data_IF_247908781683
#
_entry.id   IF_247908781683
#
_cell.length_a   1.000
_cell.length_b   1.000
_cell.length_c   1.000
_cell.angle_alpha   90.00
_cell.angle_beta   90.00
_cell.angle_gamma   90.00
#
_symmetry.space_group_name_H-M   'P 1'
#
loop_
_entity.id
_entity.type
_entity.pdbx_description
1 polymer ?
#
# COMPACT_ATOMS: atom_id res chain seq x y z
N UNK A 1 -29.14 -21.79 -2.28
CA UNK A 1 -28.60 -23.52 -2.03
C UNK A 1 -29.41 -24.54 -1.53
N UNK A 2 -30.14 -24.19 -0.42
CA UNK A 2 -31.09 -25.18 -0.03
C UNK A 2 -32.67 -25.60 -0.67
N UNK A 3 -32.80 -24.65 -1.39
CA UNK A 3 -34.56 -24.68 -2.28
C UNK A 3 -34.29 -25.36 -3.25
N UNK A 4 -33.02 -25.15 -4.09
CA UNK A 4 -33.02 -25.85 -5.31
C UNK A 4 -32.60 -27.63 -5.29
N UNK A 5 -32.42 -28.18 -4.59
CA UNK A 5 -32.31 -29.62 -3.80
C UNK A 5 -33.07 -30.08 -4.05
N UNK A 6 -34.54 -29.55 -2.65
CA UNK A 6 -35.25 -30.15 -3.08
C UNK A 6 -36.77 -30.37 -4.05
N UNK A 7 -36.07 -29.98 -4.94
CA UNK A 7 -36.71 -29.71 -6.54
C UNK A 7 -36.59 -31.01 -7.83
N UNK A 8 -34.94 -31.24 -7.13
CA UNK A 8 -34.77 -32.51 -8.03
C UNK A 8 -34.73 -33.73 -7.48
N UNK A 9 -35.51 -33.95 -6.40
CA UNK A 9 -35.80 -35.43 -6.18
C UNK A 9 -37.17 -36.06 -7.04
N UNK A 10 -37.88 -35.17 -7.49
CA UNK A 10 -39.47 -35.64 -7.86
C UNK A 10 -39.08 -35.73 -9.56
N UNK A 11 -38.20 -36.14 -9.86
CA UNK A 11 -38.26 -36.40 -11.66
C UNK A 11 -37.21 -37.37 -11.91
N UNK A 12 -37.54 -38.23 -11.15
CA UNK A 12 -36.86 -39.89 -10.89
C UNK A 12 -37.64 -40.60 -12.11
N UNK A 13 -38.15 -40.42 -12.86
CA UNK A 13 -38.53 -42.23 -13.38
C UNK A 13 -38.55 -41.27 -15.24
N UNK A 14 -37.42 -40.55 -16.22
CA UNK A 14 -37.54 -40.74 -17.40
C UNK A 14 -35.51 -41.20 -17.33
N UNK A 15 -35.82 -42.86 -17.91
CA UNK A 15 -34.93 -43.18 -18.39
C UNK A 15 -33.44 -42.67 -18.91
N UNK A 16 -32.45 -42.78 -19.22
CA UNK A 16 -31.18 -43.04 -20.37
C UNK A 16 -30.93 -41.30 -21.26
N UNK A 17 -31.96 -41.23 -21.13
CA UNK A 17 -31.21 -39.84 -22.23
C UNK A 17 -30.68 -38.54 -21.44
N UNK A 18 -31.04 -38.49 -20.21
CA UNK A 18 -30.65 -37.28 -19.82
C UNK A 18 -29.29 -37.78 -18.49
N UNK A 19 -28.81 -38.60 -18.84
CA UNK A 19 -27.05 -38.83 -18.16
C UNK A 19 -26.18 -37.83 -19.18
N UNK A 20 -26.15 -38.12 -20.29
CA UNK A 20 -25.42 -37.24 -21.21
C UNK A 20 -25.36 -35.46 -21.23
N UNK A 21 -26.51 -35.57 -20.95
CA UNK A 21 -26.87 -33.99 -20.81
C UNK A 21 -26.58 -33.25 -19.48
N UNK A 22 -26.56 -33.73 -18.56
CA UNK A 22 -26.60 -33.65 -17.16
C UNK A 22 -24.60 -33.47 -16.86
N UNK A 23 -24.20 -34.24 -17.60
CA UNK A 23 -22.56 -34.07 -17.25
C UNK A 23 -21.74 -32.63 -18.11
N UNK A 24 -22.68 -32.81 -19.33
CA UNK A 24 -22.41 -32.03 -20.39
C UNK A 24 -23.04 -30.55 -19.62
N UNK A 25 -23.55 -30.18 -18.87
CA UNK A 25 -24.37 -28.96 -18.48
C UNK A 25 -23.24 -28.39 -16.89
N UNK A 26 -23.14 -29.71 -16.10
CA UNK A 26 -21.80 -29.74 -15.14
C UNK A 26 -20.63 -29.26 -15.57
N UNK A 27 -20.24 -30.23 -16.76
CA UNK A 27 -19.14 -29.61 -17.21
C UNK A 27 -19.26 -28.21 -17.78
N UNK A 28 -19.59 -27.79 -18.03
CA UNK A 28 -20.08 -26.32 -18.70
C UNK A 28 -20.46 -25.27 -17.38
N UNK A 29 -21.01 -25.13 -16.72
CA UNK A 29 -21.08 -24.80 -15.66
C UNK A 29 -19.67 -24.51 -14.62
N UNK A 30 -19.15 -25.90 -14.54
CA UNK A 30 -17.83 -25.54 -13.82
C UNK A 30 -16.34 -25.21 -14.94
N UNK A 31 -16.80 -25.02 -16.05
CA UNK A 31 -15.71 -24.60 -16.92
C UNK A 31 -16.34 -23.02 -16.68
N UNK A 32 -17.12 -22.17 -17.27
CA UNK A 32 -17.62 -21.18 -16.61
C UNK A 32 -17.28 -20.80 -15.21
N UNK A 33 -17.68 -21.37 -14.15
CA UNK A 33 -17.12 -21.18 -12.87
C UNK A 33 -15.50 -20.87 -12.37
N UNK A 34 -14.87 -21.54 -13.32
CA UNK A 34 -13.54 -22.20 -13.11
C UNK A 34 -12.70 -20.65 -13.83
N UNK A 35 -13.40 -20.27 -15.11
CA UNK A 35 -13.04 -19.24 -16.02
C UNK A 35 -13.77 -17.98 -15.28
N UNK A 36 -14.17 -17.73 -14.55
CA UNK A 36 -14.41 -16.68 -13.58
C UNK A 36 -14.17 -16.77 -12.78
N UNK A 37 -13.34 -17.77 -11.92
CA UNK A 37 -12.64 -17.32 -11.17
C UNK A 37 -11.50 -17.31 -11.26
N UNK A 38 -10.86 -17.73 -12.90
CA UNK A 38 -9.60 -17.08 -13.08
C UNK A 38 -9.76 -15.95 -13.97
N UNK A 39 -10.65 -15.05 -14.46
CA UNK A 39 -11.13 -13.39 -14.37
C UNK A 39 -11.04 -12.84 -13.48
N UNK A 40 -11.73 -13.38 -12.11
CA UNK A 40 -11.21 -12.74 -11.02
C UNK A 40 -9.65 -12.75 -10.99
N UNK A 41 -8.62 -12.43 -11.48
CA UNK A 41 -7.26 -11.86 -11.23
C UNK A 41 -7.70 -11.16 -10.13
N UNK A 42 -7.16 -11.41 -8.77
CA UNK A 42 -6.95 -10.58 -8.11
C UNK A 42 -6.44 -8.97 -8.99
N UNK A 43 -6.66 -8.46 -8.77
CA UNK A 43 -6.41 -6.54 -9.69
C UNK A 43 -5.20 -6.81 -8.35
N UNK A 44 -4.47 -6.79 -8.54
CA UNK A 44 -3.24 -6.91 -7.57
C UNK A 44 -2.87 -5.25 -7.22
N UNK A 45 -3.62 -4.62 -7.05
CA UNK A 45 -3.66 -3.59 -6.13
C UNK A 45 -2.04 -2.71 -5.77
N UNK A 46 -1.65 -2.20 -6.70
CA UNK A 46 -0.08 -1.53 -6.32
C UNK A 46 -0.25 -0.77 -5.14
N UNK A 47 0.65 -1.22 -3.91
CA UNK A 47 1.03 -1.09 -2.38
C UNK A 47 1.26 0.76 -2.75
N UNK A 48 1.13 0.98 -1.79
CA UNK A 48 1.29 2.35 -1.84
C UNK A 48 3.00 2.41 -1.59
N UNK A 49 3.95 2.95 -1.54
CA UNK A 49 5.86 3.16 -1.65
C UNK A 49 5.61 4.28 -0.21
N UNK A 50 6.33 3.60 0.91
CA UNK A 50 6.69 4.36 2.37
C UNK A 50 8.20 4.93 1.58
N UNK A 51 8.39 6.20 1.64
CA UNK A 51 9.71 7.04 1.21
C UNK A 51 10.53 6.98 1.82
N UNK A 52 9.64 7.41 3.32
CA UNK A 52 11.09 7.77 4.47
C UNK A 52 10.28 7.64 5.51
N UNK A 53 11.41 7.83 6.60
CA UNK A 53 10.71 7.97 7.94
C UNK A 53 11.72 9.30 8.58
N UNK A 54 11.19 9.79 9.25
CA UNK A 54 11.34 10.92 9.47
C UNK A 54 11.58 11.26 11.56
N UNK A 55 12.70 10.82 11.62
CA UNK A 55 12.94 11.13 13.23
C UNK A 55 13.55 12.75 13.39
N UNK A 56 12.94 13.12 14.74
CA UNK A 56 14.16 14.52 15.45
C UNK A 56 14.72 14.33 15.72
N UNK A 57 15.85 15.14 15.98
CA UNK A 57 17.26 15.01 16.69
C UNK A 57 17.29 17.09 16.92
N UNK A 58 18.22 16.73 18.26
CA UNK A 58 18.60 18.13 18.61
C UNK A 58 19.92 19.00 17.99
N UNK A 59 20.50 17.96 17.30
CA UNK A 59 22.15 18.25 16.46
C UNK A 59 21.99 17.52 15.14
N UNK A 60 21.58 18.59 13.95
CA UNK A 60 21.47 16.96 12.80
C UNK A 60 23.19 16.45 12.32
N UNK A 61 24.21 17.73 12.28
CA UNK A 61 25.63 17.19 12.25
C UNK A 61 26.06 15.94 13.01
N UNK A 62 25.85 16.09 14.31
CA UNK A 62 26.14 15.32 15.44
C UNK A 62 24.78 13.75 15.10
N UNK A 63 23.74 14.01 14.43
CA UNK A 63 23.42 13.10 14.73
C UNK A 63 23.81 12.05 12.79
N UNK A 64 24.22 13.04 11.74
CA UNK A 64 24.58 12.29 10.67
C UNK A 64 25.83 11.69 10.90
N UNK A 65 26.85 12.25 11.40
CA UNK A 65 28.09 11.86 12.15
C UNK A 65 28.16 10.47 12.75
N UNK A 66 26.94 10.45 14.03
CA UNK A 66 27.20 8.56 14.34
C UNK A 66 26.16 7.92 13.25
N UNK A 67 25.29 8.05 12.75
CA UNK A 67 24.79 7.38 11.47
C UNK A 67 25.55 6.97 10.79
N UNK A 68 26.38 7.81 10.13
CA UNK A 68 27.59 7.02 8.88
C UNK A 68 28.26 6.52 10.03
N UNK A 69 29.27 6.54 11.04
CA UNK A 69 30.05 6.04 11.78
C UNK A 69 29.03 4.66 12.09
N UNK A 70 28.23 4.02 12.50
CA UNK A 70 27.68 3.20 13.15
C UNK A 70 26.86 2.21 11.53
N UNK A 71 26.56 2.71 10.87
CA UNK A 71 25.48 2.02 9.66
C UNK A 71 26.54 2.55 8.45
N UNK A 72 26.22 1.56 7.72
CA UNK A 72 26.55 1.28 6.20
C UNK A 72 25.15 2.54 5.40
N UNK A 73 25.02 3.86 5.41
CA UNK A 73 24.35 4.83 4.61
C UNK A 73 24.38 5.36 3.66
N UNK A 74 24.20 6.20 2.75
CA UNK A 74 24.61 7.42 2.12
C UNK A 74 24.27 8.42 2.36
N UNK A 75 24.67 9.66 2.05
CA UNK A 75 23.87 11.18 2.36
C UNK A 75 23.73 11.58 1.43
N UNK A 76 22.60 11.77 1.02
CA UNK A 76 21.97 12.45 0.13
C UNK A 76 21.99 14.08 0.16
N UNK A 77 21.24 14.24 1.44
CA UNK A 77 20.82 15.84 1.29
C UNK A 77 21.82 15.71 3.10
N UNK A 78 21.86 17.43 3.32
CA UNK A 78 22.40 17.41 4.83
C UNK A 78 22.59 19.26 4.86
N UNK A 79 21.70 20.29 5.43
CA UNK A 79 22.07 20.71 6.13
C UNK A 79 21.80 21.33 7.37
N UNK A 80 22.11 22.66 7.99
CA UNK A 80 21.75 22.53 9.76
C UNK A 80 20.22 22.62 10.13
N UNK A 81 19.42 22.16 9.87
CA UNK A 81 18.21 22.05 10.25
C UNK A 81 17.58 20.85 9.51
N UNK A 82 18.21 19.93 8.61
CA UNK A 82 17.54 18.61 8.43
C UNK A 82 18.92 17.80 7.42
N UNK A 83 18.39 16.57 7.48
CA UNK A 83 19.27 15.54 6.40
C UNK A 83 18.66 14.60 6.11
N UNK A 84 18.78 13.91 4.81
CA UNK A 84 18.74 12.72 4.60
C UNK A 84 19.58 11.58 4.64
N UNK A 85 19.18 10.78 4.92
CA UNK A 85 20.06 9.50 4.98
C UNK A 85 19.89 8.43 3.71
N UNK A 86 20.44 7.61 2.96
CA UNK A 86 19.46 6.66 1.80
C UNK A 86 20.73 5.04 2.66
N UNK A 87 19.39 4.15 3.11
CA UNK A 87 19.73 2.61 3.09
C UNK A 87 18.71 2.11 1.85
N UNK A 88 19.84 1.12 1.81
CA UNK A 88 19.08 -0.10 0.52
C UNK A 88 17.97 -0.01 0.52
N UNK A 89 16.98 -0.11 1.22
CA UNK A 89 14.96 -0.02 1.59
C UNK A 89 14.48 1.23 1.81
N UNK A 90 14.91 2.03 2.43
CA UNK A 90 14.21 3.58 2.63
C UNK A 90 15.05 4.34 3.27
N UNK A 91 14.59 5.83 2.99
CA UNK A 91 14.89 6.95 3.41
C UNK A 91 14.96 7.09 4.71
N UNK A 92 15.82 7.72 5.76
CA UNK A 92 15.66 8.43 6.85
C UNK A 92 15.95 10.02 7.22
N UNK A 93 15.42 10.63 7.34
CA UNK A 93 15.21 12.01 7.23
C UNK A 93 15.38 12.39 8.93
N UNK A 94 16.31 13.24 9.24
CA UNK A 94 16.66 13.33 10.43
C UNK A 94 16.16 15.43 10.48
N UNK A 95 15.49 15.58 11.50
CA UNK A 95 14.86 16.66 11.52
C UNK A 95 14.83 17.13 12.69
N UNK A 96 14.49 18.80 12.57
CA UNK A 96 14.13 19.36 13.94
C UNK A 96 12.91 19.58 14.63
N UNK A 97 12.78 19.19 15.89
CA UNK A 97 11.31 18.81 15.95
C UNK A 97 10.37 20.32 16.06
N UNK A 98 10.99 21.48 15.95
CA UNK A 98 10.07 22.75 15.82
C UNK A 98 9.84 22.50 14.08
N UNK A 99 10.44 22.28 13.19
CA UNK A 99 10.10 22.35 11.84
C UNK A 99 9.28 21.25 11.68
N UNK A 100 9.44 19.99 11.54
CA UNK A 100 8.54 18.73 11.46
C UNK A 100 8.68 17.71 12.73
N UNK A 101 7.50 17.44 12.87
CA UNK A 101 7.24 16.25 13.67
C UNK A 101 7.50 14.93 13.15
N UNK A 102 8.04 14.33 14.26
CA UNK A 102 8.04 12.59 13.99
C UNK A 102 6.99 12.04 12.80
N UNK A 103 7.29 11.30 11.63
CA UNK A 103 6.57 10.94 10.94
C UNK A 103 7.35 9.87 9.85
N UNK A 104 6.37 9.16 9.39
CA UNK A 104 7.02 8.65 7.93
C UNK A 104 6.17 8.70 7.03
N UNK A 105 6.84 9.10 5.61
CA UNK A 105 5.86 9.78 4.62
C UNK A 105 5.84 8.21 3.59
N UNK A 106 4.36 8.64 2.81
CA UNK A 106 3.55 7.83 1.73
C UNK A 106 3.88 8.62 0.30
N UNK A 107 4.59 8.27 -0.51
CA UNK A 107 4.29 8.23 -1.79
C UNK A 107 3.01 8.46 -2.14
N UNK A 108 2.18 9.61 -2.83
CA UNK A 108 1.34 9.66 -3.52
C UNK A 108 0.94 10.81 -4.69
N UNK A 109 0.16 10.46 -5.96
CA UNK A 109 0.17 11.32 -6.81
C UNK A 109 -0.73 12.40 -6.67
N UNK A 110 -1.96 12.08 -5.95
CA UNK A 110 -3.23 13.12 -5.56
C UNK A 110 -3.02 13.68 -3.85
N UNK A 111 -2.22 14.32 -3.68
CA UNK A 111 -1.75 14.65 -2.58
C UNK A 111 -3.03 15.89 -1.75
N UNK A 112 -3.48 16.23 -2.88
CA UNK A 112 -4.56 17.34 -2.78
C UNK A 112 -5.65 16.55 -1.84
N UNK A 113 -6.07 15.56 -1.99
CA UNK A 113 -7.25 14.47 -1.88
C UNK A 113 -7.04 14.43 -0.16
N UNK A 114 -6.24 14.86 0.42
CA UNK A 114 -5.55 14.65 1.84
C UNK A 114 -5.57 16.16 2.39
N UNK A 115 -5.84 16.73 1.96
CA UNK A 115 -5.57 18.43 2.89
C UNK A 115 -5.26 19.16 1.39
N UNK A 116 -5.19 20.32 2.32
CA UNK A 116 -4.33 21.96 1.89
C UNK A 116 -2.67 21.40 1.67
N UNK A 117 -2.18 20.99 0.43
CA UNK A 117 -0.50 21.05 0.48
C UNK A 117 0.53 22.02 0.78
N UNK A 118 1.29 21.78 0.92
CA UNK A 118 2.49 22.59 1.26
C UNK A 118 3.23 22.43 0.26
N UNK A 119 4.06 23.27 -0.22
CA UNK A 119 5.47 23.20 -1.45
C UNK A 119 6.94 23.12 -0.40
N UNK A 120 7.26 22.32 -0.33
CA UNK A 120 8.86 22.33 0.20
C UNK A 120 10.01 22.83 -0.47
N UNK A 121 10.97 23.17 0.00
CA UNK A 121 12.02 24.17 -0.79
C UNK A 121 12.79 23.35 -1.70
N UNK A 122 12.79 21.72 -1.63
CA UNK A 122 13.43 21.32 -2.52
C UNK A 122 11.84 20.40 -3.52
N UNK A 123 10.84 21.35 -3.77
CA UNK A 123 9.93 21.39 -4.34
C UNK A 123 8.92 20.29 -4.36
N UNK A 124 8.86 19.30 -3.62
CA UNK A 124 7.85 18.08 -3.17
C UNK A 124 6.97 19.18 -2.46
N UNK A 125 6.04 18.66 -2.82
CA UNK A 125 4.65 19.09 -2.04
C UNK A 125 4.12 17.79 -1.42
N UNK A 126 3.76 18.29 0.06
CA UNK A 126 3.00 17.59 1.22
C UNK A 126 1.80 17.82 1.99
N UNK A 127 1.45 16.42 2.66
CA UNK A 127 -0.17 16.84 3.28
C UNK A 127 0.41 16.00 4.46
N UNK A 128 0.25 16.95 5.85
CA UNK A 128 0.53 16.13 7.22
C UNK A 128 -0.88 15.48 7.61
N UNK A 129 -1.11 14.11 7.88
CA UNK A 129 -2.58 13.33 7.90
C UNK A 129 -1.95 13.03 9.29
N UNK A 130 -2.68 12.43 10.12
CA UNK A 130 -2.87 11.88 11.75
C UNK A 130 -3.78 10.01 11.32
N UNK A 131 -3.23 9.27 11.64
CA UNK A 131 -3.47 8.29 11.79
C UNK A 131 -4.46 8.20 13.36
N UNK A 132 -5.22 6.43 13.30
CA UNK A 132 -6.33 7.11 14.24
C UNK A 132 -5.65 7.17 15.88
N UNK A 133 -4.30 6.67 16.06
CA UNK A 133 -3.17 6.85 17.25
C UNK A 133 -2.55 8.10 17.66
N UNK A 134 -2.72 9.32 16.58
CA UNK A 134 -2.35 10.66 16.52
C UNK A 134 -1.08 10.24 15.87
N UNK A 135 -0.14 9.06 15.42
CA UNK A 135 0.76 8.99 14.32
C UNK A 135 0.43 10.21 13.28
N UNK A 136 1.76 10.91 12.84
CA UNK A 136 2.05 11.89 11.82
C UNK A 136 2.61 11.16 10.80
N UNK A 137 1.50 11.09 9.33
CA UNK A 137 1.55 10.59 8.52
C UNK A 137 2.15 11.65 7.02
N UNK A 138 3.13 11.53 6.67
CA UNK A 138 3.03 12.41 5.34
C UNK A 138 2.76 11.74 3.90
N UNK A 139 2.06 12.55 3.35
CA UNK A 139 1.20 12.05 2.04
C UNK A 139 1.96 12.89 1.05
N UNK A 140 3.01 12.68 0.20
CA UNK A 140 4.25 13.58 -0.48
C UNK A 140 4.41 13.05 -2.25
N UNK A 141 4.39 14.00 -2.33
CA UNK A 141 4.70 14.17 -4.10
C UNK A 141 5.71 14.79 -4.58
N UNK A 142 6.88 14.42 -5.35
CA UNK A 142 7.61 14.86 -5.96
C UNK A 142 7.44 16.21 -7.31
#
# INVERSE_FOLDING_TARGET
>A
VFRLEAKLKEVGKLGFYHSLCYQNTYCFINFHYQNFKNSIKRVKMKKDILDHVAICTDDINKSVEWYTENFKCDILYQDSSWAMLEFDNVKLALVLPEQHPFHFAILKDNVEDYGNPVTHRDGSVSVYIKDRSGNNIEILRY
#
